data_IF_455106202062
#
_entry.id   IF_455106202062
#
_cell.length_a   1.000
_cell.length_b   1.000
_cell.length_c   1.000
_cell.angle_alpha   90.00
_cell.angle_beta   90.00
_cell.angle_gamma   90.00
#
_symmetry.space_group_name_H-M   'P 1'
#
loop_
_entity.id
_entity.type
_entity.pdbx_description
1 polymer ?
#
# COMPACT_ATOMS: atom_id res chain seq x y z
N UNK A 1 -48.86 -87.57 1.22
CA UNK A 1 -47.61 -87.92 1.69
C UNK A 1 -46.47 -87.23 1.21
N UNK A 2 -45.46 -86.72 2.32
CA UNK A 2 -44.51 -85.87 2.57
C UNK A 2 -44.79 -84.68 2.62
N UNK A 3 -43.95 -83.70 3.71
CA UNK A 3 -43.65 -83.01 3.59
C UNK A 3 -42.57 -82.40 3.01
N UNK A 4 -41.96 -80.77 2.88
CA UNK A 4 -40.54 -80.88 3.21
C UNK A 4 -41.22 -78.99 2.88
N UNK A 5 -40.45 -78.64 4.10
CA UNK A 5 -40.35 -77.36 4.26
C UNK A 5 -39.36 -76.65 4.04
N UNK A 6 -39.00 -75.21 3.53
CA UNK A 6 -37.87 -74.71 3.50
C UNK A 6 -38.09 -73.57 3.70
N UNK A 7 -37.84 -73.05 4.86
CA UNK A 7 -37.51 -71.49 5.73
C UNK A 7 -36.57 -71.03 4.64
N UNK A 8 -36.71 -70.01 4.03
CA UNK A 8 -35.46 -69.40 3.65
C UNK A 8 -35.53 -68.06 4.65
N UNK A 9 -34.65 -68.10 5.06
CA UNK A 9 -34.08 -67.05 6.11
C UNK A 9 -33.27 -65.60 5.19
N UNK A 10 -34.70 -64.68 5.12
CA UNK A 10 -33.78 -63.96 4.74
C UNK A 10 -32.99 -62.93 5.86
N UNK A 11 -32.13 -62.76 5.31
CA UNK A 11 -30.78 -61.63 6.03
C UNK A 11 -30.92 -60.68 5.15
N UNK A 12 -31.71 -59.59 6.13
CA UNK A 12 -31.74 -58.28 5.84
C UNK A 12 -30.38 -57.83 6.30
N UNK A 13 -29.67 -57.38 4.80
CA UNK A 13 -28.17 -56.77 5.67
C UNK A 13 -28.62 -54.96 5.46
N UNK A 14 -28.71 -54.90 6.41
CA UNK A 14 -29.14 -53.35 6.97
C UNK A 14 -27.47 -52.73 7.00
N UNK A 15 -27.34 -52.31 5.68
CA UNK A 15 -26.04 -51.44 4.96
C UNK A 15 -26.43 -50.52 5.74
N UNK A 16 -25.56 -49.94 6.97
CA UNK A 16 -25.43 -48.88 7.44
C UNK A 16 -24.72 -47.70 6.71
N UNK A 17 -25.08 -46.67 5.71
CA UNK A 17 -24.52 -46.00 5.00
C UNK A 17 -24.19 -44.68 6.05
N UNK A 18 -23.19 -45.30 6.50
CA UNK A 18 -22.16 -44.11 7.24
C UNK A 18 -22.04 -43.33 6.24
N UNK A 19 -23.09 -42.45 6.32
CA UNK A 19 -23.10 -40.64 5.54
C UNK A 19 -21.74 -40.17 6.71
N UNK A 20 -20.94 -40.78 6.59
CA UNK A 20 -19.55 -40.01 6.94
C UNK A 20 -19.64 -38.70 6.74
N UNK A 21 -19.91 -37.24 7.47
CA UNK A 21 -19.59 -36.13 6.90
C UNK A 21 -18.14 -36.09 6.17
N UNK A 22 -18.35 -36.20 5.42
CA UNK A 22 -17.03 -36.16 4.10
C UNK A 22 -16.46 -34.70 4.81
N UNK A 23 -15.56 -34.33 5.71
CA UNK A 23 -14.80 -33.59 6.79
C UNK A 23 -14.06 -33.31 5.14
N UNK A 24 -14.53 -32.05 4.70
CA UNK A 24 -14.04 -31.57 3.56
C UNK A 24 -12.57 -31.52 3.67
N UNK A 25 -11.22 -32.67 3.27
CA UNK A 25 -10.26 -33.24 3.26
C UNK A 25 -9.82 -32.29 2.89
N UNK A 26 -8.44 -30.72 2.95
CA UNK A 26 -7.91 -30.32 2.90
C UNK A 26 -7.15 -31.26 2.10
N UNK A 27 -6.86 -31.44 1.07
CA UNK A 27 -5.33 -31.72 -0.22
C UNK A 27 -3.93 -31.51 0.44
N UNK A 28 -3.28 -31.41 0.23
CA UNK A 28 -1.48 -31.12 0.29
C UNK A 28 -1.43 -30.33 -0.97
N UNK A 29 -2.00 -30.37 -1.55
CA UNK A 29 -2.10 -28.82 -2.40
C UNK A 29 -2.72 -28.05 -2.26
N UNK A 30 -3.94 -28.26 -1.53
CA UNK A 30 -4.48 -26.63 -1.04
C UNK A 30 -3.34 -25.88 0.11
N UNK A 31 -3.10 -27.21 1.09
CA UNK A 31 -2.25 -26.50 1.67
C UNK A 31 -0.95 -25.39 1.59
N UNK A 32 -0.34 -26.24 0.67
CA UNK A 32 0.55 -26.11 -0.07
C UNK A 32 0.45 -24.38 -0.55
N UNK A 33 -0.68 -24.09 -1.54
CA UNK A 33 -1.49 -22.94 -1.96
C UNK A 33 -1.51 -21.95 -1.05
N UNK A 34 -1.92 -22.33 0.62
CA UNK A 34 -2.02 -21.16 1.11
C UNK A 34 -0.58 -20.78 1.94
N UNK A 35 0.40 -21.90 1.58
CA UNK A 35 2.06 -21.07 2.91
C UNK A 35 2.67 -20.93 1.96
N UNK A 36 2.11 -21.29 0.45
CA UNK A 36 3.39 -20.32 -0.21
C UNK A 36 3.72 -19.10 -0.49
N UNK A 37 4.74 -18.62 -0.29
CA UNK A 37 5.71 -17.57 -0.61
C UNK A 37 5.28 -17.00 -1.61
N UNK A 38 5.50 -17.76 -2.62
CA UNK A 38 5.76 -17.59 -4.37
C UNK A 38 4.62 -18.92 -5.10
N UNK A 39 5.14 -19.03 -6.44
CA UNK A 39 4.24 -19.79 -7.38
C UNK A 39 3.11 -20.49 -7.60
N UNK A 40 2.81 -19.35 -6.62
CA UNK A 40 1.23 -19.17 -6.59
C UNK A 40 0.25 -18.63 -7.25
N UNK A 41 -1.13 -18.61 -7.97
CA UNK A 41 -1.75 -17.45 -8.44
C UNK A 41 -2.49 -16.88 -7.05
N UNK A 42 -2.80 -15.55 -7.50
CA UNK A 42 -3.69 -14.91 -5.88
C UNK A 42 -5.14 -15.99 -5.97
N UNK A 43 -6.05 -16.62 -6.81
CA UNK A 43 -7.22 -17.24 -6.82
C UNK A 43 -6.59 -18.78 -6.26
N UNK A 44 -5.50 -19.45 -6.75
CA UNK A 44 -5.22 -20.64 -6.01
C UNK A 44 -4.98 -20.11 -4.28
N UNK A 45 -4.30 -18.73 -4.23
CA UNK A 45 -4.16 -18.78 -2.77
C UNK A 45 -5.17 -18.54 -1.81
N UNK A 46 -6.52 -17.63 -2.50
CA UNK A 46 -7.74 -17.66 -2.17
C UNK A 46 -8.44 -19.48 -1.86
N UNK A 47 -8.20 -20.16 -2.38
CA UNK A 47 -8.71 -21.26 -2.88
C UNK A 47 -8.01 -22.04 -1.45
N UNK A 48 -7.11 -22.09 -1.66
CA UNK A 48 -6.33 -23.10 -0.74
C UNK A 48 -6.33 -22.65 0.70
N UNK A 49 -6.07 -21.49 0.81
CA UNK A 49 -6.75 -20.58 2.24
C UNK A 49 -7.44 -20.98 3.07
N UNK A 50 -8.65 -20.82 1.61
CA UNK A 50 -10.61 -21.34 1.84
C UNK A 50 -9.81 -22.97 2.57
N UNK A 51 -9.83 -23.52 1.73
CA UNK A 51 -10.00 -25.03 1.98
C UNK A 51 -9.32 -25.24 3.42
N UNK A 52 -8.37 -24.90 3.72
CA UNK A 52 -7.43 -24.83 5.24
C UNK A 52 -8.46 -24.45 6.22
N UNK A 53 -8.88 -23.20 6.39
CA UNK A 53 -10.09 -22.69 7.18
C UNK A 53 -11.45 -23.69 7.27
N UNK A 54 -11.35 -23.97 5.89
CA UNK A 54 -13.13 -24.52 6.56
C UNK A 54 -12.68 -25.52 6.80
N UNK A 55 -11.73 -26.39 6.71
CA UNK A 55 -11.37 -27.74 7.44
C UNK A 55 -11.06 -28.19 8.68
N UNK A 56 -11.07 -26.98 9.61
CA UNK A 56 -11.09 -26.12 10.95
C UNK A 56 -10.06 -27.17 11.62
N UNK A 57 -8.72 -27.87 10.70
CA UNK A 57 -7.84 -28.47 11.63
C UNK A 57 -6.82 -27.94 12.52
N UNK A 58 -6.57 -26.88 11.94
CA UNK A 58 -5.55 -25.44 11.89
C UNK A 58 -6.27 -24.73 13.81
N UNK A 59 -5.16 -24.25 14.64
CA UNK A 59 -6.46 -23.54 15.28
C UNK A 59 -4.47 -22.36 15.70
N UNK A 60 -5.09 -21.58 16.73
CA UNK A 60 -3.86 -20.42 17.02
C UNK A 60 -3.56 -19.61 16.19
N UNK A 61 -2.01 -19.63 16.05
CA UNK A 61 -1.36 -18.55 15.00
C UNK A 61 -1.22 -19.62 13.68
N UNK A 62 -1.38 -20.85 13.43
CA UNK A 62 -1.36 -21.67 12.01
C UNK A 62 -3.25 -21.46 11.41
N UNK A 63 -3.93 -20.56 12.01
CA UNK A 63 -5.17 -20.46 11.48
C UNK A 63 -5.27 -19.09 11.73
N UNK A 64 -4.07 -18.15 12.34
CA UNK A 64 -4.30 -16.59 12.12
C UNK A 64 -3.42 -16.19 10.50
N UNK A 65 -2.39 -17.48 10.33
CA UNK A 65 -1.81 -17.36 9.39
C UNK A 65 -2.48 -17.22 7.91
N UNK A 66 -3.35 -18.79 7.89
CA UNK A 66 -4.39 -18.81 6.86
C UNK A 66 -5.09 -17.40 6.69
N UNK A 67 -5.38 -16.74 7.75
CA UNK A 67 -6.64 -15.84 7.37
C UNK A 67 -5.73 -14.77 6.79
N UNK A 68 -4.56 -14.55 7.55
CA UNK A 68 -3.40 -13.04 7.05
C UNK A 68 -3.11 -13.29 5.45
N UNK A 69 -2.90 -14.45 5.26
CA UNK A 69 -2.72 -15.19 3.85
C UNK A 69 -3.16 -14.62 3.21
N UNK A 70 -4.73 -15.66 3.17
CA UNK A 70 -6.19 -15.01 2.27
C UNK A 70 -6.32 -13.67 2.10
N UNK A 71 -6.51 -13.11 3.37
CA UNK A 71 -6.58 -11.37 3.39
C UNK A 71 -5.51 -10.82 2.23
N UNK A 72 -4.18 -11.05 2.25
CA UNK A 72 -2.97 -10.58 1.48
C UNK A 72 -4.09 -11.01 -0.17
N UNK A 73 -4.36 -12.29 -0.52
CA UNK A 73 -4.88 -12.28 -1.27
C UNK A 73 -5.65 -11.38 -2.44
N UNK A 74 -6.82 -11.45 -0.94
CA UNK A 74 -8.26 -10.55 -1.37
C UNK A 74 -7.78 -9.01 -1.80
N UNK A 75 -6.49 -8.47 -0.64
CA UNK A 75 -5.89 -7.47 -0.92
C UNK A 75 -5.40 -7.00 -2.50
N UNK A 76 -5.07 -7.93 -3.09
CA UNK A 76 -3.94 -8.35 -4.43
C UNK A 76 -4.71 -7.92 -5.37
N UNK A 77 -6.20 -8.47 -5.03
CA UNK A 77 -7.60 -8.68 -6.03
C UNK A 77 -8.20 -7.13 -6.22
N UNK A 78 -7.77 -6.53 -4.80
CA UNK A 78 -8.91 -5.11 -4.76
C UNK A 78 -9.80 -5.13 -3.86
N UNK A 79 -9.97 -6.26 -3.21
CA UNK A 79 -11.07 -6.95 -2.58
C UNK A 79 -10.89 -6.24 -1.02
N UNK A 80 -10.52 -4.89 -0.39
CA UNK A 80 -10.14 -4.72 0.34
C UNK A 80 -11.48 -4.90 1.70
N UNK A 81 -12.53 -5.17 1.41
CA UNK A 81 -13.28 -5.25 2.49
C UNK A 81 -13.43 -7.15 3.07
N UNK A 82 -13.33 -7.89 2.12
CA UNK A 82 -13.03 -9.40 2.39
C UNK A 82 -11.26 -9.47 2.95
N UNK A 83 -10.43 -8.84 2.71
CA UNK A 83 -9.27 -8.42 3.44
C UNK A 83 -9.04 -7.73 4.17
N UNK A 84 -9.85 -6.86 4.56
CA UNK A 84 -10.15 -6.29 6.69
C UNK A 84 -10.76 -7.53 7.34
N UNK A 85 -11.59 -8.20 6.51
CA UNK A 85 -12.33 -8.95 7.49
C UNK A 85 -11.72 -10.35 7.83
N UNK A 86 -10.66 -11.05 7.03
CA UNK A 86 -10.01 -11.60 6.94
C UNK A 86 -8.67 -11.41 8.12
N UNK A 87 -7.93 -10.44 7.56
CA UNK A 87 -7.41 -9.73 8.88
C UNK A 87 -7.58 -9.61 10.00
N UNK A 88 -8.91 -9.14 10.81
CA UNK A 88 -9.54 -9.28 11.55
C UNK A 88 -9.51 -10.58 12.30
N UNK A 89 -9.78 -11.40 11.57
CA UNK A 89 -10.44 -13.07 12.30
C UNK A 89 -8.57 -13.34 12.51
N UNK A 90 -7.67 -13.17 11.64
CA UNK A 90 -6.33 -13.72 12.50
C UNK A 90 -5.75 -12.83 13.44
N UNK A 91 -6.15 -11.09 13.76
CA UNK A 91 -5.75 -10.13 14.98
C UNK A 91 -6.94 -11.10 16.14
N UNK A 92 -7.95 -11.48 15.91
CA UNK A 92 -8.51 -11.90 17.03
C UNK A 92 -7.65 -13.26 17.52
N UNK A 93 -7.52 -14.63 16.48
CA UNK A 93 -6.85 -15.58 16.84
C UNK A 93 -5.07 -15.14 17.50
N UNK A 94 -5.14 -14.36 16.63
CA UNK A 94 -3.36 -13.99 17.86
C UNK A 94 -3.51 -12.57 17.80
N UNK A 95 -3.53 -11.67 18.93
CA UNK A 95 -4.00 -10.51 18.99
C UNK A 95 -2.09 -9.84 18.97
N UNK A 96 -1.13 -10.74 18.74
CA UNK A 96 0.17 -9.88 18.91
C UNK A 96 0.66 -10.48 17.35
N UNK A 97 -0.11 -11.00 16.23
CA UNK A 97 0.50 -10.57 15.03
C UNK A 97 0.49 -9.35 14.71
N UNK A 98 1.77 -8.75 14.45
CA UNK A 98 2.05 -7.58 13.80
C UNK A 98 1.61 -7.68 12.29
N UNK A 99 2.25 -7.94 11.68
CA UNK A 99 1.72 -8.51 10.39
C UNK A 99 0.42 -8.55 9.80
N UNK A 100 -0.58 -8.74 10.63
CA UNK A 100 -1.85 -9.07 10.56
C UNK A 100 -2.57 -7.53 10.65
N UNK A 101 -1.73 -6.71 11.75
CA UNK A 101 -1.99 -4.95 12.39
C UNK A 101 -1.81 -4.26 10.79
N UNK A 102 -0.44 -4.42 10.55
CA UNK A 102 0.22 -3.83 9.18
C UNK A 102 -0.52 -4.35 8.17
N UNK A 103 -0.99 -5.32 7.74
CA UNK A 103 -1.54 -5.43 6.57
C UNK A 103 -3.17 -4.96 6.17
N UNK A 104 -3.81 -4.62 7.46
CA UNK A 104 -5.09 -3.93 7.45
C UNK A 104 -5.09 -2.75 7.35
N UNK A 105 -3.98 -2.12 7.86
CA UNK A 105 -3.54 -1.08 8.37
C UNK A 105 -3.43 -0.45 6.57
N UNK A 106 -2.62 -1.20 5.77
CA UNK A 106 -2.63 -1.15 4.22
C UNK A 106 -3.96 -1.63 3.62
N UNK A 107 -4.90 -2.08 3.90
CA UNK A 107 -6.00 -2.23 3.52
C UNK A 107 -7.57 -1.13 3.77
N UNK A 108 -7.11 -0.38 4.92
CA UNK A 108 -7.88 0.58 5.45
C UNK A 108 -7.35 1.96 4.64
N UNK A 109 -5.50 2.15 4.23
CA UNK A 109 -5.36 3.05 3.69
C UNK A 109 -5.72 3.46 2.58
N UNK A 110 -5.59 1.88 1.36
CA UNK A 110 -6.28 1.59 0.27
C UNK A 110 -8.09 2.13 -0.20
N UNK A 111 -8.58 2.54 1.00
CA UNK A 111 -10.18 3.02 1.37
C UNK A 111 -9.97 4.18 2.04
N UNK A 112 -8.64 4.55 2.19
CA UNK A 112 -8.84 6.20 2.09
C UNK A 112 -9.09 6.50 4.42
N UNK A 113 -9.28 5.31 4.55
CA UNK A 113 -9.95 5.03 6.16
C UNK A 113 -8.45 5.12 7.12
N UNK A 114 -8.46 6.78 6.53
CA UNK A 114 -6.49 6.66 7.17
C UNK A 114 -6.16 6.64 8.90
N UNK A 115 -7.51 6.89 9.87
CA UNK A 115 -7.24 7.38 11.29
C UNK A 115 -7.56 5.51 11.75
N UNK A 116 -8.17 4.49 10.65
CA UNK A 116 -8.16 3.32 10.95
C UNK A 116 -6.81 2.80 10.42
N UNK A 117 -6.09 3.31 9.49
CA UNK A 117 -4.59 2.48 9.49
C UNK A 117 -4.02 3.34 10.02
N UNK A 118 -3.54 3.97 10.74
CA UNK A 118 -3.07 4.44 11.75
C UNK A 118 -2.96 3.69 12.59
N UNK A 119 -4.64 3.57 13.71
CA UNK A 119 -4.33 2.98 15.12
C UNK A 119 -3.93 1.51 14.58
N UNK A 120 -3.92 1.12 13.34
CA UNK A 120 -3.48 0.24 12.94
C UNK A 120 -1.84 -0.37 12.95
N UNK A 121 -1.60 0.26 12.43
CA UNK A 121 0.24 0.51 12.38
C UNK A 121 0.69 0.93 13.46
N UNK A 122 0.25 1.91 14.25
CA UNK A 122 0.54 1.80 15.70
C UNK A 122 0.90 0.61 16.33
N UNK A 123 -0.30 -0.49 16.55
CA UNK A 123 0.02 -1.53 17.05
C UNK A 123 0.77 -2.64 16.57
N UNK A 124 0.88 -2.61 15.18
CA UNK A 124 1.69 -2.99 14.05
C UNK A 124 3.51 -2.57 15.06
N UNK A 125 3.46 -1.76 15.09
CA UNK A 125 4.65 -1.11 15.40
C UNK A 125 5.13 -1.35 16.95
N UNK A 126 3.72 -1.29 17.84
CA UNK A 126 4.54 -1.47 19.23
C UNK A 126 4.50 -2.72 19.56
N UNK A 127 4.00 -3.79 18.54
CA UNK A 127 4.64 -5.32 18.56
C UNK A 127 5.82 -5.73 17.94
N UNK A 128 6.17 -4.95 16.65
CA UNK A 128 7.21 -5.42 16.07
C UNK A 128 8.11 -3.64 15.09
N UNK A 129 8.85 -2.81 15.41
CA UNK A 129 9.09 -1.94 14.68
C UNK A 129 9.76 -2.48 13.73
N UNK A 130 9.30 -2.03 12.30
CA UNK A 130 10.04 -2.26 11.06
C UNK A 130 9.89 -0.29 10.50
N UNK A 131 11.05 -0.50 9.28
CA UNK A 131 11.02 0.42 8.29
C UNK A 131 9.93 0.59 8.02
N UNK A 132 9.20 -0.54 7.18
CA UNK A 132 8.09 0.12 6.28
C UNK A 132 6.82 -0.09 6.95
N UNK A 133 6.77 -0.23 8.45
CA UNK A 133 5.27 0.24 9.33
C UNK A 133 5.41 1.54 9.55
N UNK A 134 6.42 1.92 9.71
CA UNK A 134 7.18 3.53 10.13
C UNK A 134 6.62 4.17 8.27
N UNK A 135 7.05 4.06 7.50
CA UNK A 135 6.37 4.17 6.48
C UNK A 135 5.44 4.84 5.48
N UNK A 136 4.75 3.27 6.32
CA UNK A 136 3.07 3.13 5.78
C UNK A 136 2.09 4.16 7.20
N UNK A 137 2.66 4.14 8.31
CA UNK A 137 2.17 5.06 8.85
C UNK A 137 2.12 6.65 8.81
N UNK A 138 3.43 6.95 8.02
CA UNK A 138 3.91 8.49 7.57
C UNK A 138 2.84 8.91 6.42
N UNK A 139 2.97 7.87 5.48
CA UNK A 139 1.98 7.94 4.14
C UNK A 139 0.58 8.10 4.71
N UNK A 140 0.37 7.73 5.57
CA UNK A 140 -1.02 7.42 5.97
C UNK A 140 -1.46 9.15 6.43
N UNK A 141 -0.56 9.72 7.47
CA UNK A 141 -0.31 10.48 8.12
C UNK A 141 -0.48 12.00 7.39
N UNK A 142 0.87 11.68 5.96
CA UNK A 142 0.57 12.42 4.90
C UNK A 142 -0.21 12.79 3.85
N UNK A 143 -1.15 11.27 3.75
CA UNK A 143 -2.74 11.63 3.17
C UNK A 143 -3.38 12.92 4.41
N UNK A 144 -3.46 12.51 5.23
CA UNK A 144 -4.39 13.68 6.26
C UNK A 144 -3.30 15.27 6.27
N UNK A 145 -2.42 15.11 5.58
CA UNK A 145 -1.61 16.52 5.69
C UNK A 145 -0.78 16.93 7.37
N UNK A 146 -0.86 15.75 8.23
CA UNK A 146 -0.19 15.63 9.42
C UNK A 146 1.27 15.82 8.64
N UNK A 147 1.89 16.33 8.15
CA UNK A 147 3.27 16.70 7.95
C UNK A 147 4.31 16.31 8.75
N UNK A 148 4.15 16.87 9.73
CA UNK A 148 5.39 16.64 11.26
C UNK A 148 5.48 15.32 11.62
N UNK A 149 4.25 14.92 11.90
CA UNK A 149 4.21 13.12 12.07
C UNK A 149 4.40 12.34 11.15
N UNK A 150 4.21 12.73 10.04
CA UNK A 150 4.61 12.12 9.00
C UNK A 150 6.21 12.03 8.52
N UNK A 151 7.12 13.37 8.64
CA UNK A 151 8.54 12.97 8.97
C UNK A 151 9.27 12.62 9.91
N UNK A 152 8.70 12.50 10.91
CA UNK A 152 8.78 11.87 12.28
C UNK A 152 8.92 10.36 11.96
N UNK A 153 8.44 9.51 11.59
CA UNK A 153 7.58 8.38 11.04
C UNK A 153 8.91 7.93 9.57
N UNK A 154 9.14 8.61 8.71
CA UNK A 154 9.83 8.53 7.52
C UNK A 154 11.58 9.29 8.16
N UNK A 155 11.78 9.79 9.36
CA UNK A 155 12.91 9.24 10.22
C UNK A 155 13.40 8.22 10.89
N UNK A 156 12.54 7.66 11.64
CA UNK A 156 12.35 6.28 11.76
C UNK A 156 12.72 4.97 10.80
N UNK A 157 11.75 5.45 9.84
CA UNK A 157 11.75 4.70 8.82
C UNK A 157 13.37 4.58 8.00
N UNK A 158 14.02 5.77 8.01
CA UNK A 158 15.36 6.00 7.33
C UNK A 158 16.47 5.51 8.44
N UNK A 159 16.34 5.68 9.53
CA UNK A 159 17.22 4.92 10.65
C UNK A 159 16.75 3.72 10.57
N UNK A 160 16.02 3.14 10.19
CA UNK A 160 15.95 1.24 10.21
C UNK A 160 16.61 1.14 8.55
N UNK A 161 16.02 1.74 7.71
CA UNK A 161 16.55 1.03 6.54
C UNK A 161 17.08 2.77 5.65
N UNK A 162 18.71 2.45 5.81
CA UNK A 162 19.75 4.23 5.35
C UNK A 162 19.14 3.94 3.88
N UNK A 163 18.94 2.89 3.26
CA UNK A 163 18.76 3.06 1.81
C UNK A 163 17.13 3.66 0.96
N UNK A 164 16.30 3.50 2.22
CA UNK A 164 14.26 3.98 1.73
C UNK A 164 14.38 4.86 0.95
N UNK A 165 14.91 5.02 -0.32
CA UNK A 165 14.42 5.99 -1.21
C UNK A 165 13.10 6.66 -1.44
N UNK A 166 12.15 6.04 -0.91
CA UNK A 166 10.79 6.44 -1.20
C UNK A 166 10.65 7.66 0.45
N UNK A 167 10.94 7.18 1.67
CA UNK A 167 11.09 7.39 1.95
C UNK A 167 11.89 8.81 2.43
N UNK A 168 12.77 9.05 2.11
CA UNK A 168 13.53 10.15 1.32
C UNK A 168 12.52 11.02 0.51
N UNK A 169 11.92 10.74 -0.11
CA UNK A 169 11.28 11.26 -1.27
C UNK A 169 10.10 11.88 -0.73
N UNK A 170 9.32 11.03 0.46
CA UNK A 170 8.07 11.33 0.78
C UNK A 170 8.56 12.50 1.85
N UNK A 171 9.68 12.48 3.01
CA UNK A 171 10.12 13.47 3.93
C UNK A 171 10.47 14.43 3.17
N UNK A 172 10.90 14.66 2.10
CA UNK A 172 11.61 15.36 1.08
C UNK A 172 10.00 16.11 0.49
N UNK A 173 9.01 15.59 0.07
CA UNK A 173 7.78 16.73 -0.01
C UNK A 173 7.32 16.78 1.27
N UNK A 174 6.99 16.18 2.07
CA UNK A 174 6.39 17.12 3.49
C UNK A 174 7.62 17.96 4.11
N UNK A 175 8.19 18.47 4.31
CA UNK A 175 9.70 19.02 4.38
C UNK A 175 9.32 20.57 3.55
N UNK A 176 9.42 20.38 1.71
CA UNK A 176 9.02 21.53 1.22
C UNK A 176 7.76 22.13 1.25
N UNK A 177 6.68 21.37 1.68
CA UNK A 177 5.40 21.83 1.80
C UNK A 177 5.50 22.83 3.07
N UNK A 178 6.28 22.33 4.36
CA UNK A 178 6.45 22.63 5.66
C UNK A 178 7.10 24.31 5.48
N UNK A 179 7.70 24.18 4.53
CA UNK A 179 8.88 25.45 3.93
C UNK A 179 10.15 24.90 4.40
N UNK A 180 10.75 23.98 4.77
CA UNK A 180 11.80 23.72 5.44
C UNK A 180 12.48 22.94 4.09
N UNK A 181 13.21 24.16 3.49
CA UNK A 181 13.85 23.88 2.16
C UNK A 181 15.34 23.15 2.00
N UNK A 182 15.49 23.92 3.09
CA UNK A 182 17.19 23.09 2.78
C UNK A 182 17.10 21.41 2.75
N UNK A 183 16.56 21.20 4.04
CA UNK A 183 16.62 19.50 4.33
C UNK A 183 15.90 18.88 3.03
N UNK A 184 14.99 19.47 2.75
CA UNK A 184 13.92 18.82 1.64
C UNK A 184 14.94 18.63 0.50
N UNK A 185 15.54 19.72 0.53
CA UNK A 185 16.60 19.84 -1.30
C UNK A 185 17.82 18.27 -0.81
N UNK A 186 18.37 18.16 0.39
CA UNK A 186 19.02 17.28 0.76
C UNK A 186 18.31 15.52 0.42
N UNK A 187 17.22 15.82 1.03
CA UNK A 187 16.31 14.48 0.79
C UNK A 187 15.93 14.06 -0.77
N UNK A 188 15.56 14.97 -1.61
CA UNK A 188 15.32 14.41 -2.33
C UNK A 188 16.12 14.00 -3.51
N UNK A 189 17.66 14.94 -2.91
CA UNK A 189 18.60 14.95 -3.51
C UNK A 189 19.33 12.90 -3.25
N UNK A 190 19.17 12.95 -1.81
CA UNK A 190 19.37 11.33 -1.51
C UNK A 190 18.67 10.51 -2.32
N UNK A 191 17.35 10.80 -2.62
CA UNK A 191 16.62 9.93 -3.39
C UNK A 191 16.71 9.57 -4.69
N UNK A 192 16.74 10.56 -4.98
CA UNK A 192 17.26 10.59 -6.64
C UNK A 192 18.88 9.92 -6.97
N UNK A 193 19.80 9.50 -5.59
CA UNK A 193 20.83 9.12 -5.83
C UNK A 193 20.53 7.79 -5.90
N UNK A 194 19.18 7.08 -5.27
CA UNK A 194 18.85 6.14 -4.89
C UNK A 194 18.32 5.03 -5.83
N UNK A 195 17.33 6.36 -6.47
CA UNK A 195 16.27 6.01 -7.69
C UNK A 195 16.88 7.24 -9.20
N UNK A 196 17.52 7.33 -9.64
CA UNK A 196 17.71 8.60 -10.29
C UNK A 196 16.79 8.85 -11.36
N UNK A 197 15.80 7.63 -11.55
CA UNK A 197 14.65 7.84 -12.87
C UNK A 197 13.35 8.55 -12.03
N UNK A 198 13.49 9.32 -10.88
CA UNK A 198 12.16 9.05 -9.74
C UNK A 198 11.30 10.53 -10.46
N UNK A 199 10.40 10.42 -11.28
CA UNK A 199 9.69 11.74 -11.88
C UNK A 199 9.04 12.27 -10.51
N UNK A 200 8.18 11.49 -10.15
CA UNK A 200 7.71 12.46 -8.77
C UNK A 200 8.71 12.85 -7.25
N UNK A 201 9.77 12.54 -7.26
CA UNK A 201 11.02 13.24 -6.67
C UNK A 201 11.38 14.50 -7.45
N UNK A 202 12.04 14.16 -8.97
CA UNK A 202 12.35 15.48 -9.81
C UNK A 202 10.96 16.68 -9.59
N UNK A 203 9.70 15.67 -9.82
CA UNK A 203 9.07 17.46 -9.40
C UNK A 203 9.20 17.90 -8.37
N UNK A 204 8.96 16.82 -7.04
CA UNK A 204 9.36 17.80 -5.73
C UNK A 204 10.48 18.56 -5.12
N UNK A 205 11.66 17.76 -6.37
CA UNK A 205 13.02 19.04 -6.19
C UNK A 205 12.77 20.15 -6.86
N UNK A 206 11.94 19.77 -8.23
CA UNK A 206 11.64 21.60 -8.52
C UNK A 206 10.57 22.10 -7.72
N UNK A 207 10.58 21.60 -7.38
CA UNK A 207 9.08 22.51 -6.67
C UNK A 207 10.24 22.93 -5.47
N UNK A 208 10.73 22.41 -4.62
CA UNK A 208 11.52 23.20 -4.01
C UNK A 208 12.28 24.19 -4.90
N UNK A 209 13.13 24.43 -5.77
CA UNK A 209 14.03 25.03 -6.44
C UNK A 209 13.42 25.96 -6.55
N UNK A 210 12.15 26.07 -7.14
CA UNK A 210 11.03 27.12 -7.30
C UNK A 210 10.73 28.16 -6.48
N UNK A 211 10.62 27.27 -4.93
CA UNK A 211 10.15 28.04 -3.94
C UNK A 211 11.84 28.87 -3.23
N UNK A 212 13.05 28.32 -3.63
CA UNK A 212 14.63 28.91 -3.17
C UNK A 212 15.05 30.31 -4.33
N UNK A 213 13.35 30.62 -5.36
CA UNK A 213 13.47 31.22 -6.88
C UNK A 213 15.23 31.05 -7.51
N UNK A 214 15.23 29.50 -7.32
CA UNK A 214 16.46 28.49 -8.34
C UNK A 214 15.87 28.19 -9.73
N UNK A 215 15.52 29.53 -10.63
CA UNK A 215 14.65 29.00 -11.65
C UNK A 215 15.04 28.33 -12.53
N UNK A 216 16.07 28.13 -12.76
CA UNK A 216 16.91 26.80 -13.91
C UNK A 216 17.02 25.97 -13.87
N UNK A 217 17.39 25.23 -12.14
CA UNK A 217 17.76 24.40 -11.47
C UNK A 217 16.13 24.02 -11.59
N UNK A 218 15.15 25.11 -11.15
CA UNK A 218 13.95 23.90 -11.17
C UNK A 218 13.47 23.75 -12.71
N UNK A 219 13.72 24.71 -13.84
CA UNK A 219 13.13 24.51 -14.82
C UNK A 219 14.40 22.91 -15.55
N UNK A 220 15.28 22.76 -14.93
CA UNK A 220 15.88 21.17 -15.58
C UNK A 220 15.38 20.25 -14.95
N UNK A 221 14.91 20.45 -13.04
CA UNK A 221 14.30 19.47 -13.01
C UNK A 221 12.94 18.81 -13.57
N UNK A 222 11.85 20.06 -13.24
CA UNK A 222 10.72 19.44 -13.98
C UNK A 222 11.00 19.08 -15.70
N UNK A 223 11.79 19.76 -16.39
CA UNK A 223 11.97 18.98 -17.48
C UNK A 223 12.44 17.25 -17.80
N UNK A 224 13.31 16.89 -16.96
CA UNK A 224 13.40 15.65 -16.42
C UNK A 224 12.02 14.74 -16.03
N UNK A 225 11.35 15.63 -15.32
CA UNK A 225 10.24 14.74 -14.65
C UNK A 225 9.75 14.54 -15.79
N UNK A 226 8.75 15.95 -16.52
CA UNK A 226 7.89 15.59 -18.07
C UNK A 226 8.62 14.52 -18.74
N UNK A 227 9.89 14.66 -19.30
CA UNK A 227 10.43 13.56 -20.28
C UNK A 227 10.13 11.89 -19.41
N UNK A 228 9.99 11.95 -18.40
CA UNK A 228 9.49 10.75 -18.14
C UNK A 228 7.73 10.48 -18.00
N UNK A 229 7.37 11.13 -17.43
CA UNK A 229 5.54 11.27 -17.14
C UNK A 229 5.34 12.78 -18.44
N UNK A 230 5.11 13.04 -19.53
CA UNK A 230 4.48 13.87 -20.25
C UNK A 230 3.39 14.79 -19.62
N UNK A 231 2.63 14.26 -19.30
CA UNK A 231 1.07 14.48 -19.39
C UNK A 231 0.62 14.89 -17.39
N UNK A 232 1.53 15.49 -16.39
CA UNK A 232 1.33 15.96 -15.23
C UNK A 232 1.45 17.40 -15.30
N UNK A 233 0.02 17.92 -14.84
CA UNK A 233 -0.49 19.34 -14.46
C UNK A 233 0.66 19.44 -13.62
N UNK A 234 1.08 19.02 -12.61
CA UNK A 234 1.80 19.58 -11.47
C UNK A 234 3.16 20.25 -11.98
N UNK A 235 4.13 19.38 -12.33
CA UNK A 235 5.50 19.81 -13.11
C UNK A 235 5.26 20.60 -13.99
N UNK A 236 4.41 20.63 -15.23
CA UNK A 236 4.01 21.86 -16.01
C UNK A 236 3.83 22.70 -15.64
N UNK A 237 2.83 23.14 -14.36
CA UNK A 237 2.46 24.48 -13.95
C UNK A 237 3.80 24.96 -13.64
N UNK A 238 4.63 23.85 -12.48
CA UNK A 238 5.65 24.37 -12.12
C UNK A 238 7.38 25.40 -12.88
N UNK A 239 6.83 24.61 -13.77
CA UNK A 239 8.20 25.07 -15.28
C UNK A 239 7.51 26.03 -15.84
N UNK A 240 6.32 26.34 -15.81
CA UNK A 240 5.29 27.79 -16.23
C UNK A 240 5.94 28.60 -15.40
N UNK A 241 5.47 28.40 -14.17
CA UNK A 241 6.32 29.08 -12.97
C UNK A 241 7.61 29.60 -12.81
N UNK A 242 8.25 28.57 -13.15
CA UNK A 242 9.74 28.72 -13.02
C UNK A 242 10.26 29.51 -14.06
N UNK A 243 9.95 29.45 -15.51
CA UNK A 243 9.99 29.89 -16.67
C UNK A 243 9.62 31.77 -16.63
N UNK A 244 8.37 31.80 -16.24
CA UNK A 244 8.13 33.04 -16.21
C UNK A 244 8.64 34.62 -15.40
N UNK A 245 9.15 33.96 -14.11
CA UNK A 245 9.63 34.14 -13.37
C UNK A 245 11.21 34.57 -13.30
N UNK A 246 11.72 33.57 -14.89
CA UNK A 246 12.85 34.26 -15.23
C UNK A 246 12.90 34.52 -16.51
N UNK A 247 11.82 35.10 -16.92
CA UNK A 247 11.48 35.97 -17.77
C UNK A 247 11.33 35.19 -19.25
N UNK A 248 11.05 34.02 -19.25
CA UNK A 248 11.39 33.55 -20.20
C UNK A 248 9.20 33.13 -20.71
N UNK A 249 9.02 33.65 -21.54
CA UNK A 249 7.23 34.01 -21.75
C UNK A 249 7.08 32.60 -22.28
N UNK A 250 7.85 31.72 -22.60
CA UNK A 250 7.45 30.02 -23.04
C UNK A 250 6.80 29.63 -21.39
N UNK A 251 6.76 30.01 -20.55
CA UNK A 251 6.15 29.76 -19.29
C UNK A 251 4.39 29.51 -19.47
N UNK A 252 3.84 30.70 -20.29
CA UNK A 252 2.42 30.57 -20.43
C UNK A 252 1.84 29.72 -21.08
N UNK A 253 2.69 28.93 -22.06
CA UNK A 253 2.29 27.36 -23.02
C UNK A 253 2.02 26.73 -21.28
N UNK A 254 2.92 26.43 -21.00
CA UNK A 254 3.19 25.67 -19.44
C UNK A 254 2.04 25.98 -18.86
N UNK A 255 1.78 26.59 -18.52
CA UNK A 255 0.44 26.93 -17.60
C UNK A 255 -1.11 26.88 -17.84
N UNK A 256 -1.18 27.07 -19.52
CA UNK A 256 -2.46 27.05 -19.99
C UNK A 256 -2.76 25.56 -20.50
N UNK A 257 -1.35 24.78 -20.64
CA UNK A 257 -1.19 23.29 -20.97
C UNK A 257 -1.60 22.73 -19.20
N UNK A 258 -1.14 23.12 -18.32
CA UNK A 258 -1.35 22.56 -16.61
C UNK A 258 -2.73 22.60 -16.34
N UNK A 259 -2.62 23.61 -16.88
CA UNK A 259 -4.64 24.06 -16.47
C UNK A 259 -5.82 23.36 -17.20
N UNK A 260 -4.95 22.99 -18.70
CA UNK A 260 -6.24 22.40 -18.98
C UNK A 260 -6.11 20.74 -18.69
N UNK A 261 -4.93 20.37 -18.01
CA UNK A 261 -5.02 19.18 -17.45
C UNK A 261 -5.71 19.22 -16.24
N UNK A 262 -5.46 20.06 -15.31
CA UNK A 262 -5.95 20.16 -13.89
C UNK A 262 -6.21 21.75 -13.72
N UNK A 263 -7.94 21.85 -13.91
CA UNK A 263 -8.36 23.23 -13.62
C UNK A 263 -8.16 24.04 -12.24
N UNK A 264 -7.78 23.11 -11.16
CA UNK A 264 -7.47 23.61 -10.24
C UNK A 264 -5.84 23.70 -9.92
N UNK A 265 -5.17 23.59 -10.67
CA UNK A 265 -3.82 23.28 -10.33
C UNK A 265 -3.21 24.61 -9.82
N UNK A 266 -3.70 25.89 -10.10
CA UNK A 266 -3.24 27.15 -9.37
C UNK A 266 -3.57 27.48 -7.95
N UNK A 267 -4.33 27.22 -7.39
CA UNK A 267 -5.33 26.46 -5.96
C UNK A 267 -4.12 26.00 -5.50
N UNK A 268 -4.06 24.63 -5.91
CA UNK A 268 -3.27 23.62 -5.56
C UNK A 268 -1.87 24.23 -4.90
N UNK A 269 -1.01 24.83 -6.18
CA UNK A 269 0.05 25.83 -5.66
C UNK A 269 0.38 26.90 -4.57
N UNK A 270 -1.05 27.57 -4.85
CA UNK A 270 -1.27 28.82 -3.81
C UNK A 270 -1.38 27.79 -2.40
N UNK A 271 -1.49 26.64 -2.35
CA UNK A 271 -2.09 26.04 -0.75
C UNK A 271 -0.17 26.06 -0.38
N UNK A 272 0.74 25.48 -1.13
CA UNK A 272 1.76 25.66 -0.68
C UNK A 272 2.52 26.34 -0.69
N UNK A 273 2.26 28.14 -1.04
CA UNK A 273 2.45 29.31 -1.14
C UNK A 273 3.04 29.92 -2.04
N UNK A 274 3.12 29.01 -3.31
CA UNK A 274 3.37 29.61 -4.58
C UNK A 274 2.43 29.97 -5.35
N UNK A 275 1.83 31.51 -5.87
CA UNK A 275 1.25 32.48 -6.74
C UNK A 275 2.08 32.26 -8.28
N UNK A 276 0.91 32.76 -9.32
CA UNK A 276 1.40 33.38 -10.52
C UNK A 276 1.72 34.58 -9.93
N UNK A 277 3.22 35.31 -10.60
CA UNK A 277 2.97 36.02 -10.23
C UNK A 277 2.14 37.45 -10.96
N UNK A 278 1.58 38.19 -10.27
CA UNK A 278 0.83 39.32 -10.67
C UNK A 278 1.26 40.32 -11.98
#
# INVERSE_FOLDING_TARGET
MRRLTTKHLSSIVTALVLAGSAAFAQTPQERQWCESESEVTVDQRIDGCSAVIKAGREKGDKLAEAFNSRGVAYRLKGDHERAIADYGQAIRLNARFAAAYNNRGVAYDARGEYDRAIADYEQALKLKPSAEGYFNRGNAQLAKRDYDHAIDDYNQAIKLKADFAAAFDNRCWARAVLGVLKPALADCSQALRLTPKNAATLDSRGFIFLKMSQFDAAVSDYDAALRLNPKRAFPLYGRGLARLRNGDTAGESDVAAAKALQPDIAEEYARYGLQEAR
#
